data_IF_335985361116
#
_entry.id   IF_335985361116
#
_cell.length_a   1.000
_cell.length_b   1.000
_cell.length_c   1.000
_cell.angle_alpha   90.00
_cell.angle_beta   90.00
_cell.angle_gamma   90.00
#
_symmetry.space_group_name_H-M   'P 1'
#
loop_
_entity.id
_entity.type
_entity.pdbx_description
1 polymer ?
#
# COMPACT_ATOMS: atom_id res chain seq x y z
N UNK A 1 26.14 9.19 10.91
CA UNK A 1 24.80 7.93 10.21
C UNK A 1 23.59 8.32 10.28
N UNK A 2 22.57 9.05 9.47
CA UNK A 2 21.17 9.02 10.03
C UNK A 2 20.39 9.26 8.84
N UNK A 3 20.52 8.67 7.74
CA UNK A 3 20.13 8.81 6.47
C UNK A 3 18.28 9.03 6.10
N UNK A 4 17.48 8.59 7.12
CA UNK A 4 16.19 8.76 7.75
C UNK A 4 16.16 9.15 8.75
N UNK A 5 14.83 10.50 8.88
CA UNK A 5 14.85 10.54 10.41
C UNK A 5 13.11 10.32 10.68
N UNK A 6 12.44 10.16 9.82
CA UNK A 6 11.19 9.06 9.92
C UNK A 6 11.14 7.60 8.69
N UNK A 7 10.58 6.94 9.30
CA UNK A 7 10.09 6.02 7.89
C UNK A 7 9.09 5.70 7.31
N UNK A 8 8.86 5.58 6.15
CA UNK A 8 7.05 4.98 5.40
C UNK A 8 6.43 4.42 6.74
N UNK A 9 5.08 4.92 7.28
CA UNK A 9 3.95 4.76 8.01
C UNK A 9 2.95 4.85 7.62
N UNK A 10 2.19 3.67 7.36
CA UNK A 10 0.70 3.25 7.64
C UNK A 10 -0.07 3.58 8.73
N UNK A 11 -0.69 4.45 8.87
CA UNK A 11 -1.82 4.72 10.66
C UNK A 11 -3.32 4.79 9.94
N UNK A 12 -3.79 4.49 11.23
CA UNK A 12 -5.22 5.11 11.05
C UNK A 12 -5.36 6.67 11.89
N UNK A 13 -5.95 7.17 10.97
CA UNK A 13 -5.90 8.46 11.61
C UNK A 13 -6.90 9.31 12.08
N UNK A 14 -8.41 8.00 12.07
CA UNK A 14 -9.58 8.59 12.27
C UNK A 14 -10.37 6.88 12.71
N UNK A 15 -11.16 7.16 13.87
CA UNK A 15 -11.98 5.95 14.43
C UNK A 15 -12.62 5.84 13.00
N UNK A 16 -12.63 3.93 12.97
CA UNK A 16 -13.14 3.07 12.15
C UNK A 16 -14.80 3.82 12.51
N UNK A 17 -15.63 4.33 11.23
CA UNK A 17 -17.11 4.06 10.93
C UNK A 17 -17.57 2.72 10.81
N UNK A 18 -18.57 2.63 11.56
CA UNK A 18 -20.02 1.35 11.15
C UNK A 18 -21.10 1.85 10.38
N UNK A 19 -20.95 1.40 9.30
CA UNK A 19 -22.09 1.74 8.07
C UNK A 19 -22.87 0.68 7.79
N UNK A 20 -24.50 1.57 7.48
CA UNK A 20 -25.52 0.54 7.16
C UNK A 20 -25.30 -0.78 6.53
N UNK A 21 -25.92 -1.95 6.59
CA UNK A 21 -25.12 -3.12 6.23
C UNK A 21 -23.97 -4.24 7.21
N UNK A 22 -23.45 -3.73 7.76
CA UNK A 22 -22.78 -4.37 8.55
C UNK A 22 -21.08 -4.26 8.30
N UNK A 23 -21.47 -3.49 7.34
CA UNK A 23 -19.58 -2.68 6.59
C UNK A 23 -19.16 -2.15 7.81
N UNK A 24 -17.37 -2.17 7.42
CA UNK A 24 -16.99 -0.91 8.48
C UNK A 24 -15.91 -0.02 7.61
N UNK A 25 -16.00 0.43 7.71
CA UNK A 25 -14.81 1.91 6.87
C UNK A 25 -13.61 2.63 7.58
N UNK A 26 -12.46 2.01 7.39
CA UNK A 26 -10.83 2.21 8.21
C UNK A 26 -10.57 3.17 7.48
N UNK A 27 -10.10 4.52 7.99
CA UNK A 27 -9.50 5.95 7.32
C UNK A 27 -8.29 5.96 7.44
N UNK A 28 -7.34 5.24 6.71
CA UNK A 28 -5.73 5.36 6.49
C UNK A 28 -5.38 6.58 6.46
N UNK A 29 -3.91 7.23 6.72
CA UNK A 29 -3.39 8.22 6.11
C UNK A 29 -1.46 7.03 5.56
N UNK A 30 -1.50 7.57 4.87
CA UNK A 30 -0.08 7.18 4.28
C UNK A 30 1.02 8.15 4.36
N UNK A 31 2.27 7.83 5.22
CA UNK A 31 3.28 9.21 5.34
C UNK A 31 4.52 8.17 4.60
N UNK A 32 5.31 8.83 3.90
CA UNK A 32 6.57 8.85 3.16
C UNK A 32 7.78 8.61 4.43
N UNK A 33 7.30 9.33 5.20
CA UNK A 33 8.75 9.76 6.11
C UNK A 33 9.55 10.73 5.30
N UNK A 34 10.81 10.24 5.72
CA UNK A 34 12.00 11.09 5.40
C UNK A 34 12.30 10.60 4.12
N UNK A 35 11.98 9.86 3.31
CA UNK A 35 12.32 9.06 1.84
C UNK A 35 12.48 10.32 1.19
N UNK A 36 13.59 10.48 0.22
CA UNK A 36 13.60 12.12 -0.88
C UNK A 36 13.24 11.93 -2.01
N UNK A 37 12.73 10.29 -2.63
CA UNK A 37 12.87 10.11 -3.97
C UNK A 37 11.73 8.92 -3.93
N UNK A 38 10.40 9.07 -3.83
CA UNK A 38 9.61 7.41 -4.07
C UNK A 38 9.18 7.24 -5.30
N UNK A 39 9.75 6.39 -5.76
CA UNK A 39 9.06 6.16 -7.33
C UNK A 39 7.88 5.50 -7.13
N UNK A 40 7.70 4.51 -6.07
CA UNK A 40 6.81 3.34 -6.25
C UNK A 40 6.34 3.20 -4.51
N UNK A 41 5.14 3.45 -4.25
CA UNK A 41 4.87 2.35 -2.91
C UNK A 41 3.75 1.52 -3.01
N UNK A 42 3.43 0.65 -2.92
CA UNK A 42 2.42 -0.59 -3.18
C UNK A 42 1.93 -0.77 -1.61
N UNK A 43 0.32 -1.59 -1.48
CA UNK A 43 -0.47 -1.82 -0.76
C UNK A 43 -0.68 -3.15 -1.12
N UNK A 44 -1.04 -4.25 -0.26
CA UNK A 44 -0.39 -5.55 -0.28
C UNK A 44 -2.00 -5.62 0.57
N UNK A 45 -3.06 -5.49 0.09
CA UNK A 45 -4.60 -5.78 0.88
C UNK A 45 -4.92 -7.05 0.80
N UNK A 46 -5.20 -8.00 2.19
CA UNK A 46 -5.85 -8.88 1.91
C UNK A 46 -6.74 -9.15 3.35
N UNK A 47 -8.46 -9.23 3.33
CA UNK A 47 -9.18 -9.90 3.89
C UNK A 47 -10.49 -9.45 3.36
N UNK A 48 -11.50 -9.12 4.17
CA UNK A 48 -12.81 -8.92 3.56
C UNK A 48 -12.75 -7.85 2.83
N UNK A 49 -12.32 -6.93 2.19
CA UNK A 49 -12.20 -5.61 1.34
C UNK A 49 -13.25 -5.25 0.54
N UNK A 50 -14.41 -4.96 0.44
CA UNK A 50 -15.43 -4.68 -0.06
C UNK A 50 -15.20 -3.40 -1.27
N UNK A 51 -14.37 -2.09 -0.67
CA UNK A 51 -14.66 -0.83 -1.07
C UNK A 51 -13.29 -0.15 -0.68
N UNK A 52 -12.73 0.93 -1.51
CA UNK A 52 -12.11 1.71 -1.26
C UNK A 52 -12.19 3.01 -2.02
N UNK A 53 -11.45 4.25 -1.33
CA UNK A 53 -11.63 5.37 -2.08
C UNK A 53 -10.64 5.34 -3.69
N UNK A 54 -9.85 4.61 -3.83
CA UNK A 54 -9.25 4.50 -4.97
C UNK A 54 -10.31 4.42 -6.56
N UNK A 55 -9.93 4.55 -7.20
CA UNK A 55 -10.68 3.69 -8.88
C UNK A 55 -12.15 3.78 -8.71
N UNK A 56 -12.93 5.17 -8.44
CA UNK A 56 -13.93 5.51 -8.43
C UNK A 56 -14.84 4.29 -7.48
N UNK A 57 -14.17 4.27 -6.34
CA UNK A 57 -14.78 3.11 -5.09
C UNK A 57 -15.01 1.26 -6.21
N UNK A 58 -13.85 1.03 -6.91
CA UNK A 58 -13.90 -0.18 -7.09
C UNK A 58 -12.58 -0.67 -7.40
N UNK A 59 -12.74 -1.78 -6.78
CA UNK A 59 -11.92 -2.95 -6.38
C UNK A 59 -11.33 -2.90 -7.53
N UNK A 60 -9.83 -3.00 -8.37
CA UNK A 60 -9.46 -4.55 -9.54
C UNK A 60 -9.86 -5.62 -8.74
N UNK A 61 -9.27 -6.54 -10.22
CA UNK A 61 -9.41 -8.05 -10.04
C UNK A 61 -8.71 -8.52 -8.73
N UNK A 62 -8.97 -9.18 -8.13
CA UNK A 62 -8.27 -9.96 -6.76
C UNK A 62 -7.15 -10.53 -7.80
N UNK A 63 -5.85 -10.42 -7.14
CA UNK A 63 -4.29 -11.61 -7.51
C UNK A 63 -4.64 -12.48 -6.30
N UNK A 64 -4.92 -14.21 -6.83
CA UNK A 64 -4.90 -15.40 -6.45
C UNK A 64 -4.28 -16.30 -6.28
N UNK A 65 -3.00 -16.69 -5.01
CA UNK A 65 -2.03 -17.53 -5.45
C UNK A 65 -2.61 -18.99 -5.45
N UNK A 66 -3.55 -19.72 -5.98
CA UNK A 66 -3.75 -21.26 -6.12
C UNK A 66 -5.06 -20.73 -4.53
N UNK A 67 -4.98 -21.82 -3.77
CA UNK A 67 -6.16 -21.70 -3.00
C UNK A 67 -6.08 -20.49 -1.62
N UNK A 68 -5.25 -19.83 -1.60
CA UNK A 68 -4.73 -18.58 -0.85
C UNK A 68 -5.68 -17.08 -0.94
N UNK A 69 -6.16 -16.49 -0.07
CA UNK A 69 -6.67 -15.41 -0.05
C UNK A 69 -6.53 -14.78 -1.26
N UNK A 70 -7.86 -13.92 -1.86
CA UNK A 70 -7.76 -13.11 -2.47
C UNK A 70 -6.72 -12.05 -2.16
N UNK A 71 -5.82 -10.94 -2.89
CA UNK A 71 -5.33 -9.61 -2.82
C UNK A 71 -5.34 -9.06 -3.84
N UNK A 72 -5.79 -7.46 -2.80
CA UNK A 72 -5.89 -6.35 -3.91
C UNK A 72 -4.55 -5.52 -3.92
N UNK A 73 -4.42 -4.94 -4.84
CA UNK A 73 -2.83 -4.26 -4.94
C UNK A 73 -2.99 -2.69 -5.28
N UNK A 74 -2.58 -2.18 -4.69
CA UNK A 74 -2.68 -0.41 -4.76
C UNK A 74 -1.49 0.07 -5.11
N UNK A 75 -0.78 0.92 -6.05
CA UNK A 75 0.05 1.48 -6.23
C UNK A 75 0.13 2.78 -6.26
N UNK A 76 0.61 3.25 -5.39
CA UNK A 76 0.94 4.73 -5.47
C UNK A 76 2.61 5.27 -5.91
N UNK A 77 1.80 6.13 -6.69
CA UNK A 77 3.44 6.44 -7.73
C UNK A 77 3.50 8.27 -7.41
N UNK A 78 4.32 9.14 -7.42
CA UNK A 78 4.28 10.42 -7.16
C UNK A 78 5.29 10.71 -6.31
N UNK A 79 6.00 12.12 -6.47
CA UNK A 79 7.11 13.08 -5.74
C UNK A 79 6.29 13.81 -4.91
N UNK A 80 5.42 13.43 -4.16
CA UNK A 80 4.90 14.57 -2.96
C UNK A 80 5.18 14.28 -1.53
N UNK A 81 5.80 15.52 -1.23
CA UNK A 81 5.98 15.37 0.14
C UNK A 81 4.96 15.59 1.41
N UNK A 82 3.63 15.07 0.57
CA UNK A 82 2.44 15.21 0.92
C UNK A 82 2.19 13.82 1.85
N UNK A 83 1.27 13.42 2.71
CA UNK A 83 0.67 12.53 3.04
C UNK A 83 -0.56 11.95 2.49
N UNK A 84 -0.72 10.54 2.17
CA UNK A 84 -2.37 10.27 1.20
C UNK A 84 -3.13 9.69 1.81
N UNK A 85 -4.19 10.42 2.17
CA UNK A 85 -5.03 9.85 3.03
C UNK A 85 -6.31 9.21 2.05
N UNK A 86 -6.89 8.05 2.70
CA UNK A 86 -7.69 7.34 1.83
C UNK A 86 -8.24 6.18 2.55
N UNK A 87 -9.51 5.57 2.01
CA UNK A 87 -10.47 4.98 3.21
C UNK A 87 -10.51 3.25 2.34
N UNK A 88 -10.75 2.67 3.27
CA UNK A 88 -11.12 1.09 2.97
C UNK A 88 -12.57 1.10 3.75
N UNK A 89 -13.65 0.23 3.10
CA UNK A 89 -14.31 -0.53 3.18
C UNK A 89 -14.19 -2.35 3.47
N UNK A 90 -14.49 -2.70 4.52
CA UNK A 90 -14.58 -4.09 4.61
C UNK A 90 -15.78 -4.70 4.83
N UNK A 91 -16.19 -5.96 4.82
CA UNK A 91 -17.52 -6.23 3.87
C UNK A 91 -18.14 -6.99 5.97
N UNK A 92 -16.96 -7.22 6.64
CA UNK A 92 -17.18 -8.07 8.11
C UNK A 92 -16.21 -7.29 9.14
N UNK A 93 -16.11 -7.73 10.08
CA UNK A 93 -15.59 -7.52 10.89
C UNK A 93 -13.90 -7.90 11.50
N UNK A 94 -13.53 -9.11 10.53
CA UNK A 94 -12.38 -9.70 10.01
C UNK A 94 -11.46 -8.64 9.91
N UNK A 95 -10.29 -8.80 10.42
CA UNK A 95 -8.85 -8.09 9.86
C UNK A 95 -8.64 -7.64 8.60
N UNK A 96 -8.24 -7.04 8.28
CA UNK A 96 -7.46 -6.13 6.84
C UNK A 96 -6.40 -6.92 7.42
N UNK A 97 -5.40 -7.17 6.56
CA UNK A 97 -4.02 -7.18 6.56
C UNK A 97 -3.26 -6.36 5.53
N UNK A 98 -2.69 -5.45 5.19
CA UNK A 98 -1.69 -4.77 4.38
C UNK A 98 -0.68 -4.71 4.89
N UNK A 99 -0.16 -5.38 3.38
CA UNK A 99 1.51 -5.84 3.64
C UNK A 99 1.74 -4.03 2.80
N UNK A 100 2.77 -3.47 3.41
CA UNK A 100 3.59 -2.35 2.65
C UNK A 100 4.61 -2.78 2.27
N UNK A 101 4.86 -1.86 0.88
CA UNK A 101 6.65 -1.86 0.46
C UNK A 101 6.21 -0.39 -0.17
N UNK A 102 7.82 0.24 0.07
CA UNK A 102 7.85 1.07 -0.21
C UNK A 102 9.49 0.76 -1.27
N UNK A 103 9.45 1.81 -2.32
CA UNK A 103 10.49 1.59 -3.09
C UNK A 103 11.26 2.99 -3.13
N UNK A 104 12.02 3.32 -1.98
CA UNK A 104 12.95 4.38 -1.84
C UNK A 104 14.93 3.83 -2.33
N UNK A 105 14.55 4.95 -3.83
CA UNK A 105 15.90 4.69 -4.64
C UNK A 105 16.02 5.40 -5.04
N UNK A 106 16.75 6.28 -4.44
CA UNK A 106 17.75 7.41 -5.80
C UNK A 106 18.46 6.41 -6.39
N UNK A 107 17.54 6.10 -7.97
CA UNK A 107 17.98 4.49 -8.47
C UNK A 107 19.07 5.53 -9.64
N UNK A 108 20.47 4.83 -9.29
CA UNK A 108 21.20 4.71 -10.44
C UNK A 108 20.72 4.35 -11.83
N UNK A 109 21.21 4.91 -12.68
CA UNK A 109 21.34 4.44 -14.27
C UNK A 109 21.23 2.87 -14.13
N UNK A 110 21.81 2.08 -13.39
CA UNK A 110 22.40 0.59 -13.51
C UNK A 110 20.87 -0.26 -13.00
N UNK A 111 20.77 0.55 -11.91
CA UNK A 111 19.45 0.57 -11.24
C UNK A 111 18.62 0.59 -11.89
N UNK A 112 17.98 1.27 -12.97
CA UNK A 112 17.02 1.25 -13.57
C UNK A 112 17.01 0.62 -14.60
N UNK A 113 18.07 0.24 -15.65
CA UNK A 113 18.52 -1.05 -16.19
C UNK A 113 18.28 -2.75 -15.61
N UNK A 114 18.37 -2.06 -14.65
CA UNK A 114 18.32 -3.88 -13.77
C UNK A 114 16.88 -3.77 -13.65
N UNK A 115 16.05 -3.06 -13.29
CA UNK A 115 14.71 -2.82 -12.57
C UNK A 115 13.92 -3.28 -14.06
N UNK A 116 14.72 -2.46 -15.35
CA UNK A 116 13.60 -2.71 -16.29
C UNK A 116 13.82 -4.52 -16.96
N UNK A 117 14.48 -5.42 -16.79
CA UNK A 117 15.07 -6.51 -17.20
C UNK A 117 13.98 -6.67 -16.05
N UNK A 118 13.25 -7.14 -15.14
CA UNK A 118 11.99 -7.78 -14.13
C UNK A 118 10.19 -7.36 -15.06
N UNK A 119 9.57 -8.20 -15.49
CA UNK A 119 8.40 -7.38 -15.12
C UNK A 119 7.88 -6.52 -14.60
N UNK A 120 6.71 -5.89 -14.83
CA UNK A 120 6.36 -4.35 -14.16
C UNK A 120 5.21 -4.96 -12.59
N UNK A 121 5.26 -6.15 -12.28
CA UNK A 121 4.46 -6.83 -11.27
C UNK A 121 5.85 -7.08 -10.24
N UNK A 122 6.84 -7.24 -10.93
CA UNK A 122 7.93 -8.09 -9.70
C UNK A 122 9.54 -6.85 -9.18
N UNK A 123 9.37 -6.07 -9.83
CA UNK A 123 9.93 -4.67 -9.32
C UNK A 123 9.90 -4.60 -7.72
N UNK A 124 8.07 -4.09 -7.34
CA UNK A 124 8.20 -4.28 -5.89
C UNK A 124 8.68 -5.17 -5.19
N UNK A 125 8.55 -6.06 -5.08
CA UNK A 125 9.06 -7.15 -4.15
C UNK A 125 10.22 -7.35 -4.04
N UNK A 126 11.07 -7.15 -5.54
CA UNK A 126 12.74 -7.55 -5.19
C UNK A 126 13.69 -5.87 -4.96
N UNK A 127 12.93 -5.16 -5.20
CA UNK A 127 13.38 -3.63 -4.96
C UNK A 127 12.81 -2.97 -3.88
N UNK A 128 11.97 -3.13 -3.17
CA UNK A 128 11.16 -3.27 -1.76
C UNK A 128 12.65 -2.44 -0.53
N UNK A 129 12.50 -1.12 -0.42
CA UNK A 129 13.60 -0.62 0.99
C UNK A 129 13.28 -0.56 1.99
N UNK A 130 11.80 -0.37 2.23
CA UNK A 130 10.86 -0.75 3.51
C UNK A 130 9.89 -1.67 3.23
N UNK A 131 9.81 -2.63 4.05
CA UNK A 131 8.33 -3.78 4.67
C UNK A 131 7.69 -3.56 5.54
N UNK A 132 6.65 -3.37 5.33
CA UNK A 132 5.54 -3.47 6.79
C UNK A 132 4.39 -3.91 6.68
N UNK A 133 3.71 -4.47 7.68
CA UNK A 133 2.90 -5.20 7.76
C UNK A 133 2.37 -4.56 9.21
N UNK A 134 0.70 -4.46 8.58
CA UNK A 134 -0.48 -3.68 9.45
C UNK A 134 -1.73 -4.62 9.39
N UNK A 135 -2.36 -4.39 10.52
CA UNK A 135 -3.68 -5.49 10.77
C UNK A 135 -4.70 -4.91 11.48
N UNK A 136 -6.36 -4.16 10.71
CA UNK A 136 -6.85 -3.31 10.64
C UNK A 136 -8.32 -3.91 11.50
#
# INVERSE_FOLDING_TARGET
MNQYKSFPVLFNHKPHELLSGGYRRIYLEFSLGSTKEVWVSVLNITGPLFRWSFANNRLPAPEKNGDGPPSYICRLSGASSENWTFWLEASSSEKIRIELGVIDQHLTEPQLKLKGLFPDWVDVTAYTSFRSTYLF
#
